data_IF_222932964590
#
_entry.id   IF_222932964590
#
_cell.length_a   1.000
_cell.length_b   1.000
_cell.length_c   1.000
_cell.angle_alpha   90.00
_cell.angle_beta   90.00
_cell.angle_gamma   90.00
#
_symmetry.space_group_name_H-M   'P 1'
#
loop_
_entity.id
_entity.type
_entity.pdbx_description
1 polymer ?
#
# COMPACT_ATOMS: atom_id res chain seq x y z
N UNK A 1 -32.50 -78.81 10.63
CA UNK A 1 -31.44 -77.61 11.01
C UNK A 1 -30.54 -77.58 9.79
N UNK A 2 -31.01 -76.39 9.31
CA UNK A 2 -30.07 -75.33 7.89
C UNK A 2 -28.84 -75.39 8.27
N UNK A 3 -28.18 -75.27 7.61
CA UNK A 3 -26.60 -74.66 7.78
C UNK A 3 -26.65 -73.29 7.51
N UNK A 4 -25.52 -72.07 7.92
CA UNK A 4 -26.00 -71.09 7.48
C UNK A 4 -24.58 -71.07 6.25
N UNK A 5 -24.93 -70.25 5.24
CA UNK A 5 -24.30 -69.94 4.28
C UNK A 5 -22.93 -69.27 4.26
N UNK A 6 -22.21 -69.72 3.83
CA UNK A 6 -20.78 -68.76 3.69
C UNK A 6 -20.61 -67.41 3.80
N UNK A 7 -19.54 -66.83 4.41
CA UNK A 7 -19.93 -64.90 4.27
C UNK A 7 -19.03 -65.04 3.03
N UNK A 8 -19.72 -64.11 1.45
CA UNK A 8 -18.82 -63.83 0.27
C UNK A 8 -18.01 -63.26 0.46
N UNK A 9 -16.77 -63.23 0.41
CA UNK A 9 -15.23 -62.21 0.26
C UNK A 9 -15.34 -61.24 -0.78
N UNK A 10 -16.00 -60.01 -0.12
CA UNK A 10 -15.76 -58.87 -1.04
C UNK A 10 -13.98 -58.73 -1.30
N UNK A 11 -13.79 -59.11 -2.18
CA UNK A 11 -12.65 -58.23 -2.80
C UNK A 11 -12.07 -57.30 -2.82
N UNK A 12 -11.50 -56.80 -1.84
CA UNK A 12 -10.82 -55.37 -1.31
C UNK A 12 -9.78 -54.88 -2.95
N UNK A 13 -10.98 -53.66 -3.64
CA UNK A 13 -10.26 -53.05 -4.78
C UNK A 13 -9.01 -52.29 -4.30
N UNK A 14 -7.93 -52.58 -3.43
CA UNK A 14 -7.23 -52.03 -3.25
C UNK A 14 -5.67 -52.32 -3.77
N UNK A 15 -5.27 -53.65 -4.59
CA UNK A 15 -4.32 -53.65 -5.49
C UNK A 15 -4.11 -52.84 -6.54
N UNK A 16 -5.02 -52.30 -7.19
CA UNK A 16 -4.75 -52.02 -9.00
C UNK A 16 -4.54 -50.29 -8.55
N UNK A 17 -3.78 -49.77 -6.96
CA UNK A 17 -4.50 -48.41 -7.15
C UNK A 17 -3.07 -47.62 -7.22
N UNK A 18 -1.99 -47.76 -7.51
CA UNK A 18 -1.21 -46.87 -7.42
C UNK A 18 -0.66 -46.36 -9.00
N UNK A 19 -0.87 -47.30 -9.90
CA UNK A 19 -0.73 -46.42 -11.30
C UNK A 19 -1.87 -45.50 -11.85
N UNK A 20 -3.42 -46.24 -11.19
CA UNK A 20 -4.32 -45.34 -11.36
C UNK A 20 -4.06 -43.65 -10.67
N UNK A 21 -3.79 -44.37 -9.73
CA UNK A 21 -3.36 -42.47 -8.89
C UNK A 21 -2.18 -41.88 -9.59
N UNK A 22 -1.08 -42.32 -9.75
CA UNK A 22 -0.22 -41.94 -10.96
C UNK A 22 -0.70 -41.49 -11.93
N UNK A 23 -1.36 -42.35 -12.78
CA UNK A 23 -1.81 -41.21 -14.22
C UNK A 23 -2.80 -40.32 -13.91
N UNK A 24 -3.33 -40.14 -12.84
CA UNK A 24 -4.43 -39.19 -12.34
C UNK A 24 -3.55 -38.05 -11.92
N UNK A 25 -2.15 -38.70 -11.32
CA UNK A 25 -1.37 -37.48 -10.55
C UNK A 25 -0.64 -36.32 -12.11
N UNK A 26 -0.31 -37.38 -12.78
CA UNK A 26 0.88 -37.16 -13.87
C UNK A 26 0.67 -35.65 -14.43
N UNK A 27 -0.55 -35.57 -14.86
CA UNK A 27 -0.60 -34.22 -15.98
C UNK A 27 -0.53 -32.64 -14.58
N UNK A 28 -0.93 -33.30 -13.31
CA UNK A 28 -0.80 -32.17 -12.57
C UNK A 28 0.83 -32.07 -11.90
N UNK A 29 1.04 -32.73 -11.56
CA UNK A 29 2.88 -32.73 -11.62
C UNK A 29 3.64 -32.17 -12.85
N UNK A 30 3.02 -33.09 -14.18
CA UNK A 30 3.49 -31.92 -14.98
C UNK A 30 3.46 -30.56 -15.63
N UNK A 31 2.07 -30.10 -15.11
CA UNK A 31 2.41 -29.09 -15.34
C UNK A 31 3.06 -27.84 -14.23
N UNK A 32 2.72 -28.86 -12.87
CA UNK A 32 3.20 -27.93 -11.66
C UNK A 32 5.36 -28.24 -12.08
N UNK A 33 5.76 -29.50 -12.33
CA UNK A 33 6.99 -29.53 -13.14
C UNK A 33 7.66 -28.31 -14.10
N UNK A 34 6.73 -27.82 -15.24
CA UNK A 34 7.01 -27.32 -16.53
C UNK A 34 6.98 -26.03 -16.20
N UNK A 35 5.97 -25.36 -15.08
CA UNK A 35 5.08 -23.88 -14.84
C UNK A 35 5.75 -23.31 -12.95
N UNK A 36 6.39 -24.19 -12.38
CA UNK A 36 6.61 -23.60 -11.28
C UNK A 36 8.30 -24.68 -10.92
N UNK A 37 8.62 -25.29 -11.21
CA UNK A 37 9.57 -26.30 -10.54
C UNK A 37 10.79 -25.86 -11.72
N UNK A 38 10.59 -25.79 -13.05
CA UNK A 38 11.42 -25.50 -13.90
C UNK A 38 12.03 -24.06 -14.00
N UNK A 39 10.96 -23.31 -13.91
CA UNK A 39 11.53 -21.64 -13.93
C UNK A 39 12.36 -21.44 -12.58
N UNK A 40 11.82 -22.12 -11.35
CA UNK A 40 12.80 -22.01 -10.12
C UNK A 40 14.33 -22.67 -10.35
N UNK A 41 14.37 -23.66 -10.65
CA UNK A 41 15.65 -24.41 -10.70
C UNK A 41 16.29 -23.36 -11.95
N UNK A 42 15.85 -23.05 -12.88
CA UNK A 42 16.10 -22.12 -14.08
C UNK A 42 16.89 -20.37 -13.08
N UNK A 43 16.22 -19.79 -12.68
CA UNK A 43 16.45 -18.71 -11.57
C UNK A 43 17.19 -19.22 -11.02
N UNK A 44 18.19 -20.25 -10.37
CA UNK A 44 18.64 -20.53 -9.32
C UNK A 44 20.49 -21.00 -10.34
N UNK A 45 19.80 -21.27 -11.43
CA UNK A 45 21.04 -21.18 -12.29
C UNK A 45 21.86 -19.93 -12.81
N UNK A 46 20.47 -19.20 -12.94
CA UNK A 46 20.93 -18.04 -13.76
C UNK A 46 21.32 -17.29 -12.58
N UNK A 47 21.29 -17.22 -11.43
CA UNK A 47 21.91 -16.62 -10.07
C UNK A 47 23.15 -16.82 -9.96
N UNK A 48 23.57 -17.16 -10.63
CA UNK A 48 25.26 -17.62 -10.74
C UNK A 48 25.61 -17.38 -11.95
N UNK A 49 25.32 -16.53 -12.98
CA UNK A 49 25.96 -15.76 -13.57
C UNK A 49 25.57 -14.35 -13.50
N UNK A 50 26.25 -13.59 -14.67
CA UNK A 50 26.17 -11.79 -14.54
C UNK A 50 24.77 -11.40 -15.17
N UNK A 51 25.29 -10.27 -15.29
CA UNK A 51 23.44 -9.54 -15.65
C UNK A 51 23.57 -9.76 -16.94
N UNK A 52 24.37 -9.84 -18.00
CA UNK A 52 23.79 -10.03 -19.53
C UNK A 52 23.63 -12.03 -19.69
N UNK A 53 24.11 -12.64 -18.48
CA UNK A 53 23.87 -13.61 -18.47
C UNK A 53 25.03 -14.56 -19.50
N UNK A 54 26.25 -13.56 -19.95
CA UNK A 54 27.30 -14.53 -20.72
C UNK A 54 28.65 -15.00 -19.82
N UNK A 55 28.50 -14.44 -18.94
CA UNK A 55 29.70 -14.70 -17.46
C UNK A 55 29.39 -15.28 -16.33
N UNK A 56 29.92 -16.49 -15.78
CA UNK A 56 29.85 -16.95 -14.62
C UNK A 56 30.65 -16.19 -13.48
N UNK A 57 29.33 -15.34 -12.96
CA UNK A 57 29.78 -14.85 -11.82
C UNK A 57 30.06 -15.46 -10.60
N UNK A 58 29.69 -16.98 -10.33
CA UNK A 58 29.78 -17.95 -9.10
C UNK A 58 28.84 -17.06 -7.78
N UNK A 59 29.33 -16.63 -6.78
CA UNK A 59 29.11 -16.10 -5.19
C UNK A 59 28.84 -14.74 -5.39
N UNK A 60 29.67 -13.94 -6.47
CA UNK A 60 29.86 -12.46 -6.37
C UNK A 60 28.02 -12.23 -5.74
N UNK A 61 27.27 -12.19 -6.24
CA UNK A 61 25.78 -11.62 -6.81
C UNK A 61 24.97 -11.88 -5.43
N UNK A 62 25.52 -12.95 -4.56
CA UNK A 62 25.18 -13.13 -3.06
C UNK A 62 26.03 -12.49 -2.01
N UNK A 63 27.30 -12.30 -2.51
CA UNK A 63 28.15 -11.50 -1.96
C UNK A 63 27.23 -9.65 -1.49
N UNK A 64 26.95 -9.38 -3.26
CA UNK A 64 26.61 -8.26 -3.20
C UNK A 64 24.84 -7.86 -2.40
N UNK A 65 24.56 -9.32 -2.15
CA UNK A 65 22.94 -8.44 -1.16
C UNK A 65 23.49 -8.29 0.39
N UNK A 66 24.61 -9.10 0.81
CA UNK A 66 25.05 -8.35 2.21
C UNK A 66 25.89 -7.14 2.58
N UNK A 67 26.58 -7.16 0.98
CA UNK A 67 27.56 -5.49 1.23
C UNK A 67 26.51 -4.56 0.95
N UNK A 68 26.10 -4.58 -0.05
CA UNK A 68 25.25 -3.33 -0.47
C UNK A 68 24.17 -2.62 0.02
N UNK A 69 24.01 -1.47 0.99
CA UNK A 69 23.25 -1.19 1.59
C UNK A 69 22.06 -0.94 1.52
N UNK A 70 21.46 -0.69 0.05
CA UNK A 70 20.23 -0.81 -0.68
C UNK A 70 19.54 -1.92 -0.36
N UNK A 71 20.54 -2.75 -0.95
CA UNK A 71 19.73 -4.30 -0.83
C UNK A 71 19.31 -5.12 0.89
N UNK A 72 20.04 -4.28 1.35
CA UNK A 72 19.79 -4.62 2.94
C UNK A 72 18.78 -4.25 3.56
N UNK A 73 18.73 -2.73 3.36
CA UNK A 73 17.58 -1.93 3.63
C UNK A 73 16.65 -2.52 2.92
N UNK A 74 16.36 -2.85 1.59
CA UNK A 74 14.83 -3.38 0.88
C UNK A 74 14.79 -4.94 2.07
N UNK A 75 15.61 -6.17 1.88
CA UNK A 75 15.39 -7.14 2.47
C UNK A 75 14.85 -6.85 4.30
N UNK A 76 15.83 -6.02 4.53
CA UNK A 76 14.72 -5.52 6.09
C UNK A 76 13.43 -4.92 5.88
N UNK A 77 13.25 -4.39 5.12
CA UNK A 77 11.87 -3.94 4.72
C UNK A 77 11.09 -4.75 4.46
N UNK A 78 11.55 -5.53 4.02
CA UNK A 78 10.51 -6.70 3.30
C UNK A 78 10.22 -8.10 4.73
N UNK A 79 11.79 -8.04 5.42
CA UNK A 79 11.25 -8.70 6.07
C UNK A 79 10.32 -8.53 7.71
N UNK A 80 10.48 -7.45 7.30
CA UNK A 80 9.50 -6.39 8.52
C UNK A 80 7.97 -6.68 8.21
N UNK A 81 7.64 -6.47 7.07
CA UNK A 81 6.37 -6.53 6.46
C UNK A 81 5.98 -8.07 6.28
N UNK A 82 6.85 -8.97 5.49
CA UNK A 82 5.83 -10.53 5.93
C UNK A 82 5.95 -10.47 7.27
N UNK A 83 6.56 -10.03 8.53
CA UNK A 83 5.66 -10.32 9.60
C UNK A 83 4.93 -9.42 10.37
N UNK A 84 5.14 -8.58 10.60
CA UNK A 84 4.01 -7.09 10.94
C UNK A 84 2.68 -7.75 10.38
N UNK A 85 2.77 -7.74 8.95
CA UNK A 85 1.27 -7.78 8.35
C UNK A 85 0.64 -8.54 8.26
N UNK A 86 0.82 -10.18 7.92
CA UNK A 86 -0.22 -11.31 8.42
C UNK A 86 -0.58 -11.18 10.17
N UNK A 87 0.52 -10.78 10.61
CA UNK A 87 0.65 -11.25 12.53
C UNK A 87 -0.50 -9.86 12.75
N UNK A 88 -0.75 -8.95 12.38
CA UNK A 88 -1.98 -7.02 12.19
C UNK A 88 -3.21 -7.44 11.68
N UNK A 89 -2.79 -8.62 11.06
CA UNK A 89 -4.54 -8.56 10.00
C UNK A 89 -5.08 -10.00 10.68
N UNK A 90 -4.52 -10.97 11.43
CA UNK A 90 -4.50 -12.34 11.77
C UNK A 90 -5.08 -12.00 13.17
N UNK A 91 -4.48 -11.06 14.37
CA UNK A 91 -4.54 -10.63 15.40
C UNK A 91 -5.75 -9.58 15.24
N UNK A 92 -5.86 -8.50 14.43
CA UNK A 92 -7.68 -7.62 14.23
C UNK A 92 -8.79 -8.27 13.48
N UNK A 93 -8.42 -9.50 12.69
CA UNK A 93 -9.38 -10.08 12.20
C UNK A 93 -9.67 -11.02 13.31
N UNK A 94 -9.39 -12.09 14.09
CA UNK A 94 -9.71 -13.13 15.18
C UNK A 94 -10.27 -12.04 16.15
N UNK A 95 -9.89 -10.63 16.74
CA UNK A 95 -10.33 -9.32 17.33
C UNK A 95 -11.72 -9.66 17.09
N UNK A 96 -12.15 -9.15 15.56
CA UNK A 96 -13.44 -9.09 15.05
C UNK A 96 -14.30 -10.15 14.84
N UNK A 97 -13.37 -11.50 14.71
CA UNK A 97 -14.73 -12.51 14.98
C UNK A 97 -14.92 -12.91 15.78
N UNK A 98 -14.26 -12.63 16.95
CA UNK A 98 -14.60 -12.73 18.38
C UNK A 98 -15.45 -11.30 18.79
N UNK A 99 -15.94 -10.22 18.22
CA UNK A 99 -16.52 -9.20 18.58
C UNK A 99 -18.18 -9.40 18.00
N UNK A 100 -18.00 -10.09 16.74
CA UNK A 100 -19.28 -10.37 16.02
C UNK A 100 -19.70 -10.79 16.21
N UNK A 101 -19.87 -12.34 16.91
CA UNK A 101 -20.03 -13.41 17.52
C UNK A 101 -21.44 -12.86 18.35
N UNK A 102 -20.90 -12.11 19.28
CA UNK A 102 -21.82 -10.78 20.50
C UNK A 102 -23.37 -10.26 19.51
N UNK A 103 -22.75 -10.09 18.26
CA UNK A 103 -23.79 -8.73 17.78
C UNK A 103 -25.08 -9.56 16.88
N UNK A 104 -26.24 -9.10 16.93
CA UNK A 104 -26.99 -9.59 16.23
C UNK A 104 -27.30 -9.38 14.59
N UNK A 105 -26.93 -8.84 14.13
CA UNK A 105 -26.41 -8.49 12.64
C UNK A 105 -24.92 -8.96 12.05
N UNK A 106 -24.33 -9.97 13.04
CA UNK A 106 -22.95 -10.43 12.62
C UNK A 106 -22.59 -10.33 11.26
N UNK A 107 -23.56 -11.15 10.34
CA UNK A 107 -23.60 -11.47 9.02
C UNK A 107 -23.27 -10.23 7.83
N UNK A 108 -23.91 -8.80 8.14
CA UNK A 108 -23.90 -7.55 7.66
C UNK A 108 -22.38 -7.38 8.29
N UNK A 109 -22.03 -7.47 9.46
CA UNK A 109 -20.31 -6.52 9.33
C UNK A 109 -19.65 -7.93 9.30
N UNK A 110 -19.37 -8.81 9.14
CA UNK A 110 -18.59 -9.65 8.00
C UNK A 110 -18.46 -9.28 6.95
N UNK A 111 -19.63 -9.27 5.90
CA UNK A 111 -20.03 -8.50 5.07
C UNK A 111 -18.88 -7.38 4.67
N UNK A 112 -19.45 -6.42 5.45
CA UNK A 112 -18.51 -4.98 5.31
C UNK A 112 -17.12 -5.16 4.98
N UNK A 113 -16.69 -5.83 5.98
CA UNK A 113 -15.29 -6.24 6.69
C UNK A 113 -14.46 -6.91 5.99
N UNK A 114 -15.44 -7.69 5.41
CA UNK A 114 -14.48 -8.85 3.89
C UNK A 114 -14.89 -8.46 2.48
N UNK A 115 -15.76 -6.98 2.17
CA UNK A 115 -15.95 -6.70 1.23
C UNK A 115 -14.15 -5.84 0.69
N UNK A 116 -13.49 -5.34 0.95
CA UNK A 116 -12.45 -5.16 0.39
C UNK A 116 -11.61 -5.98 -0.20
N UNK A 117 -12.01 -7.50 0.21
CA UNK A 117 -11.20 -8.53 -0.61
C UNK A 117 -11.74 -8.73 -2.09
N UNK A 118 -12.98 -8.08 -2.31
CA UNK A 118 -13.16 -8.13 -3.72
C UNK A 118 -12.75 -7.24 -4.64
N UNK A 119 -11.75 -6.57 -4.31
CA UNK A 119 -11.10 -4.84 -4.54
C UNK A 119 -10.33 -5.40 -5.17
N UNK A 120 -9.86 -5.02 -6.74
CA UNK A 120 -8.94 -5.35 -7.42
C UNK A 120 -7.74 -5.06 -6.92
N UNK A 121 -6.40 -5.38 -6.67
CA UNK A 121 -4.89 -4.33 -6.64
C UNK A 121 -5.01 -3.49 -7.15
N UNK A 122 -4.75 -3.19 -8.30
CA UNK A 122 -5.03 -2.36 -9.51
C UNK A 122 -6.16 -1.15 -9.07
N UNK A 123 -7.42 -1.59 -8.41
CA UNK A 123 -8.43 -0.37 -8.05
C UNK A 123 -7.89 -0.22 -6.78
N UNK A 124 -7.54 -0.99 -6.04
CA UNK A 124 -7.24 -0.23 -4.80
C UNK A 124 -5.73 0.62 -4.87
N UNK A 125 -4.79 0.28 -5.56
CA UNK A 125 -3.75 1.70 -5.51
C UNK A 125 -4.47 2.59 -6.27
N UNK A 126 -5.42 2.70 -7.01
CA UNK A 126 -5.88 4.12 -7.70
C UNK A 126 -6.81 4.50 -6.56
N UNK A 127 -8.08 3.77 -5.75
CA UNK A 127 -7.92 4.64 -4.78
C UNK A 127 -7.52 5.17 -3.81
N UNK A 128 -6.13 4.45 -3.27
CA UNK A 128 -4.72 4.58 -2.25
C UNK A 128 -4.67 6.44 -2.84
N UNK A 129 -3.87 6.11 -4.05
CA UNK A 129 -3.25 7.26 -4.81
C UNK A 129 -4.34 8.05 -5.12
N UNK A 130 -5.34 8.40 -4.94
CA UNK A 130 -6.30 9.59 -4.89
C UNK A 130 -6.57 9.82 -3.53
N UNK A 131 -6.98 9.31 -3.00
CA UNK A 131 -6.72 9.45 -1.19
C UNK A 131 -5.68 10.54 -0.99
N UNK A 132 -5.03 9.30 -0.95
CA UNK A 132 -3.33 10.36 -0.83
C UNK A 132 -2.99 11.47 -1.70
N UNK A 133 -3.43 11.89 -2.74
CA UNK A 133 -2.97 13.06 -3.23
C UNK A 133 -2.84 14.26 -2.89
N UNK A 134 -1.45 14.73 -3.13
CA UNK A 134 -1.05 15.84 -2.68
C UNK A 134 -2.30 17.28 -2.66
N UNK A 135 -2.93 17.74 -3.91
CA UNK A 135 -3.75 18.49 -4.17
C UNK A 135 -4.79 18.48 -3.06
N UNK A 136 -5.11 19.34 -2.03
CA UNK A 136 -6.46 19.34 -1.16
C UNK A 136 -7.48 19.21 -2.15
N UNK A 137 -7.71 19.77 -3.05
CA UNK A 137 -9.11 20.04 -3.28
C UNK A 137 -8.97 18.43 -4.30
N UNK A 138 -8.28 17.28 -4.40
CA UNK A 138 -8.57 15.71 -4.88
C UNK A 138 -8.05 15.06 -4.26
N UNK A 139 -7.24 15.12 -2.91
CA UNK A 139 -6.67 14.16 -2.10
C UNK A 139 -7.92 14.02 -0.45
N UNK A 140 -8.88 13.27 -0.44
CA UNK A 140 -9.48 13.27 0.62
C UNK A 140 -9.05 13.06 1.55
N UNK A 141 -7.65 12.59 1.67
CA UNK A 141 -6.85 12.84 3.25
C UNK A 141 -6.35 14.33 3.64
N UNK A 142 -6.19 14.41 2.67
CA UNK A 142 -5.36 16.10 2.75
C UNK A 142 -6.82 17.28 2.95
N UNK A 143 -7.55 17.18 2.06
CA UNK A 143 -9.11 17.51 2.57
C UNK A 143 -9.67 17.90 3.81
N UNK A 144 -9.75 16.52 4.44
CA UNK A 144 -10.12 16.20 5.68
C UNK A 144 -9.23 17.04 6.53
N UNK A 145 -7.83 16.65 6.28
CA UNK A 145 -6.85 17.78 7.48
C UNK A 145 -6.82 19.03 7.50
N UNK A 146 -6.94 19.31 6.10
CA UNK A 146 -7.32 21.22 5.99
C UNK A 146 -8.48 21.86 6.93
N UNK A 147 -9.33 20.68 6.27
CA UNK A 147 -10.47 21.09 6.95
C UNK A 147 -10.83 21.26 9.08
N UNK A 148 -10.28 20.08 9.32
CA UNK A 148 -9.85 20.19 10.24
C UNK A 148 -8.81 21.14 11.66
N UNK A 149 -7.74 21.11 10.81
CA UNK A 149 -7.16 22.31 10.46
C UNK A 149 -7.89 24.25 10.45
N UNK A 150 -8.31 24.61 9.55
CA UNK A 150 -8.87 25.55 9.52
C UNK A 150 -10.13 25.71 10.68
N UNK A 151 -10.59 24.52 11.24
CA UNK A 151 -11.84 25.09 12.18
C UNK A 151 -10.87 25.55 13.63
N UNK A 152 -9.38 25.19 13.15
CA UNK A 152 -8.79 25.72 14.78
C UNK A 152 -7.81 27.22 14.37
N UNK A 153 -7.55 26.96 13.13
CA UNK A 153 -6.91 28.07 12.74
C UNK A 153 -7.64 29.03 12.06
N UNK A 154 -7.80 30.45 11.74
CA UNK A 154 -8.53 30.94 10.61
C UNK A 154 -8.15 31.37 9.48
N UNK A 155 -8.50 30.35 9.00
CA UNK A 155 -8.05 30.85 7.06
C UNK A 155 -7.87 31.93 6.72
N UNK A 156 -6.28 32.31 6.53
CA UNK A 156 -6.44 33.20 5.88
C UNK A 156 -7.04 33.41 4.19
N UNK A 157 -7.47 34.79 3.96
CA UNK A 157 -8.48 35.05 2.53
C UNK A 157 -7.61 34.53 1.56
N UNK A 158 -5.54 35.10 1.37
CA UNK A 158 -5.47 34.22 0.65
C UNK A 158 -4.11 33.37 1.01
N UNK A 159 -4.89 31.92 1.00
CA UNK A 159 -3.83 30.97 1.76
C UNK A 159 -2.29 30.45 1.45
N UNK A 160 -2.31 31.33 -0.50
CA UNK A 160 -0.72 30.97 -1.04
C UNK A 160 -0.25 32.40 -0.99
N UNK A 161 -0.21 33.42 -0.53
CA UNK A 161 0.29 34.30 -0.73
C UNK A 161 1.31 34.92 0.25
N UNK A 162 2.30 34.99 -0.03
CA UNK A 162 3.95 35.22 0.29
C UNK A 162 4.20 36.23 -0.11
N UNK A 163 4.95 37.54 1.20
CA UNK A 163 5.67 38.34 0.12
C UNK A 163 6.96 38.05 -1.14
N UNK A 164 7.23 38.83 -1.63
CA UNK A 164 8.04 38.33 -2.68
C UNK A 164 9.63 38.57 -1.93
N UNK A 165 10.59 38.06 -2.56
CA UNK A 165 12.23 38.21 -2.63
C UNK A 165 12.59 39.36 -2.22
N UNK A 166 12.06 40.19 -1.93
CA UNK A 166 12.73 41.62 -1.91
C UNK A 166 11.32 42.32 -1.28
N UNK A 167 10.32 42.01 -0.55
CA UNK A 167 9.32 42.78 0.00
C UNK A 167 9.83 43.41 1.57
N UNK A 168 9.51 44.28 1.80
CA UNK A 168 9.86 45.18 3.33
C UNK A 168 9.16 44.77 4.16
N UNK A 169 8.22 43.26 4.07
CA UNK A 169 7.29 42.37 5.09
C UNK A 169 8.17 41.83 6.37
N UNK A 170 8.56 41.66 7.08
CA UNK A 170 9.41 40.45 7.86
C UNK A 170 8.06 39.88 8.55
N UNK A 171 7.54 38.44 8.97
CA UNK A 171 7.25 37.33 10.03
C UNK A 171 7.14 38.30 11.21
N UNK A 172 5.81 38.07 11.67
CA UNK A 172 5.76 38.93 13.34
C UNK A 172 5.28 37.06 14.22
N UNK A 173 5.33 36.25 13.20
CA UNK A 173 4.66 34.78 13.83
C UNK A 173 3.00 34.59 13.71
N UNK A 174 2.92 33.33 13.74
CA UNK A 174 1.29 33.26 13.59
C UNK A 174 0.69 33.27 12.31
N UNK A 175 1.78 33.31 11.03
CA UNK A 175 1.36 33.54 9.75
C UNK A 175 1.35 35.13 9.84
N UNK A 176 1.00 35.87 10.52
CA UNK A 176 1.41 37.69 10.19
C UNK A 176 2.64 37.94 9.61
N UNK A 177 2.52 39.56 9.32
CA UNK A 177 3.61 40.21 8.58
C UNK A 177 3.69 41.42 9.07
N UNK A 178 5.12 42.15 9.50
CA UNK A 178 4.94 43.59 9.78
C UNK A 178 5.83 44.25 8.63
N UNK A 179 5.63 45.32 8.77
CA UNK A 179 6.37 46.21 8.09
C UNK A 179 7.89 46.33 8.55
N UNK A 180 9.08 46.49 7.75
CA UNK A 180 9.73 47.11 8.51
C UNK A 180 10.29 48.10 9.04
N UNK A 181 9.65 49.55 8.09
CA UNK A 181 9.72 50.71 8.34
C UNK A 181 8.39 51.01 9.36
N UNK A 182 8.15 51.82 9.57
CA UNK A 182 7.16 52.97 10.58
C UNK A 182 6.49 53.34 9.20
N UNK A 183 4.89 53.42 9.62
CA UNK A 183 3.84 54.17 8.23
C UNK A 183 3.05 55.03 9.27
N UNK A 184 2.82 56.44 8.27
CA UNK A 184 2.06 57.27 9.26
C UNK A 184 0.82 57.44 8.54
N UNK A 185 0.21 57.46 9.06
CA UNK A 185 -1.68 57.89 8.79
C UNK A 185 -1.69 59.08 7.69
N UNK A 186 -2.09 58.06 6.44
CA UNK A 186 -1.82 59.05 4.98
C UNK A 186 -1.32 58.19 4.16
N UNK A 187 -0.16 57.57 4.37
CA UNK A 187 0.74 56.66 3.52
C UNK A 187 1.00 56.13 2.90
N UNK A 188 1.05 55.91 1.97
CA UNK A 188 0.40 54.69 0.68
C UNK A 188 1.80 53.47 0.78
N UNK A 189 1.41 52.72 1.13
CA UNK A 189 2.50 51.44 1.54
C UNK A 189 2.38 50.33 0.28
N UNK A 190 2.99 50.31 -0.29
CA UNK A 190 3.12 48.97 -1.78
C UNK A 190 3.47 47.30 -0.61
N UNK A 191 2.40 46.55 -0.52
CA UNK A 191 2.60 44.91 0.26
C UNK A 191 2.77 44.33 -1.50
N UNK A 192 3.89 44.08 -1.66
CA UNK A 192 4.56 42.69 -2.70
C UNK A 192 4.55 41.46 -2.21
N UNK A 193 2.91 41.25 -2.53
CA UNK A 193 2.23 39.84 -2.29
C UNK A 193 2.27 38.98 -3.53
N UNK A 194 3.23 37.76 -3.89
CA UNK A 194 3.56 36.77 -5.22
C UNK A 194 2.13 35.37 -3.85
N UNK A 195 2.09 35.20 -5.37
CA UNK A 195 0.83 33.66 -4.89
C UNK A 195 -0.53 34.39 -5.00
N UNK A 196 -1.00 35.19 -5.28
CA UNK A 196 -2.55 35.51 -5.40
C UNK A 196 -3.10 35.28 -6.33
N UNK A 197 -3.98 34.14 -6.62
CA UNK A 197 -4.63 33.96 -7.50
C UNK A 197 -5.31 34.82 -7.92
N UNK A 198 -5.49 34.75 -9.87
CA UNK A 198 -5.67 36.38 -10.53
C UNK A 198 -7.50 36.51 -10.37
N UNK A 199 -8.23 35.52 -9.69
CA UNK A 199 -9.70 35.31 -9.74
C UNK A 199 -9.94 35.59 -8.18
N UNK A 200 -9.19 35.56 -7.26
CA UNK A 200 -9.64 36.23 -5.88
C UNK A 200 -9.27 37.50 -5.98
N UNK A 201 -8.60 38.29 -6.53
CA UNK A 201 -8.74 39.50 -6.80
C UNK A 201 -9.65 40.36 -6.61
N UNK A 202 -9.62 41.63 -5.91
CA UNK A 202 -10.96 42.47 -6.39
C UNK A 202 -10.97 42.94 -7.48
N UNK A 203 -11.40 43.21 -8.34
CA UNK A 203 -12.01 44.08 -9.82
C UNK A 203 -11.42 45.58 -9.85
N UNK A 204 -11.05 46.01 -8.31
CA UNK A 204 -10.29 47.01 -8.44
C UNK A 204 -8.89 47.11 -8.40
N UNK A 205 -8.21 45.67 -8.18
CA UNK A 205 -6.47 45.82 -7.62
C UNK A 205 -6.06 44.97 -9.12
N UNK A 206 -6.29 44.73 -9.97
CA UNK A 206 -6.30 44.30 -11.32
C UNK A 206 -5.38 45.20 -12.45
#
# INVERSE_FOLDING_TARGET
>A
MQAPAPPTSRRSVTGTRRTVAALFLLPALVLLGALVVYPIGYSVVRSFYDQSGDGFAGFDNYRALFTDDGIRTALRNNVVWVVFAPTVATALGLVFAVLTERVRWGTAFKLVVFMPMAISMLAAGIIFRLVYDQDPDKGVANAVWVGVHDTFAQSSAFPKAHPGRESPLEPAGGGAFVTRATVGVGDTVALPLVGVAPDVMPDDAR
#
